data_IF_847394958142
#
_entry.id   IF_847394958142
#
_cell.length_a   1.000
_cell.length_b   1.000
_cell.length_c   1.000
_cell.angle_alpha   90.00
_cell.angle_beta   90.00
_cell.angle_gamma   90.00
#
_symmetry.space_group_name_H-M   'P 1'
#
loop_
_entity.id
_entity.type
_entity.pdbx_description
1 polymer ?
#
# COMPACT_ATOMS: atom_id res chain seq x y z
N UNK A 1 9.62 27.77 -31.07
CA UNK A 1 8.96 28.36 -30.09
C UNK A 1 7.75 27.27 -29.72
N UNK A 2 6.58 27.55 -30.92
CA UNK A 2 5.25 26.00 -30.07
C UNK A 2 5.81 24.86 -30.10
N UNK A 3 6.50 24.66 -31.08
CA UNK A 3 7.38 23.06 -31.50
C UNK A 3 7.66 22.27 -30.15
N UNK A 4 8.54 23.38 -29.17
CA UNK A 4 9.25 22.71 -27.87
C UNK A 4 8.41 22.78 -26.98
N UNK A 5 7.27 23.57 -26.68
CA UNK A 5 6.63 23.76 -25.91
C UNK A 5 5.34 21.71 -26.34
N UNK A 6 5.11 22.00 -27.13
CA UNK A 6 4.23 20.44 -27.55
C UNK A 6 5.02 19.71 -26.95
N UNK A 7 6.38 18.83 -27.33
CA UNK A 7 7.40 18.47 -26.85
C UNK A 7 7.59 18.28 -25.04
N UNK A 8 7.72 19.09 -24.56
CA UNK A 8 7.61 19.03 -22.87
C UNK A 8 6.81 18.41 -22.45
N UNK A 9 4.98 19.06 -22.97
CA UNK A 9 3.68 18.72 -22.52
C UNK A 9 3.86 16.98 -22.91
N UNK A 10 4.37 16.25 -23.87
CA UNK A 10 3.84 14.91 -24.15
C UNK A 10 5.16 14.16 -23.17
N UNK A 11 6.73 14.88 -22.67
CA UNK A 11 6.84 14.47 -21.55
C UNK A 11 6.69 14.30 -20.70
N UNK A 12 6.20 15.42 -19.55
CA UNK A 12 5.31 15.19 -19.12
C UNK A 12 4.16 14.13 -18.10
N UNK A 13 3.53 14.16 -19.26
CA UNK A 13 2.23 12.79 -19.21
C UNK A 13 2.67 11.51 -19.28
N UNK A 14 3.45 11.32 -19.43
CA UNK A 14 4.42 9.95 -19.84
C UNK A 14 4.70 9.59 -18.39
N UNK A 15 4.69 10.20 -16.96
CA UNK A 15 5.12 10.20 -15.72
C UNK A 15 4.04 9.50 -14.77
N UNK A 16 2.76 9.14 -15.47
CA UNK A 16 1.45 9.38 -14.67
C UNK A 16 0.83 7.92 -14.39
N UNK A 17 2.22 6.87 -15.10
CA UNK A 17 1.90 5.35 -14.86
C UNK A 17 1.77 4.97 -13.22
N UNK A 18 0.84 5.60 -12.77
CA UNK A 18 0.16 4.30 -11.48
C UNK A 18 -0.05 3.30 -12.99
N UNK A 19 0.50 1.92 -12.32
CA UNK A 19 0.25 0.73 -12.85
C UNK A 19 -1.25 -0.29 -12.31
N UNK A 20 -2.46 0.40 -13.14
CA UNK A 20 -3.68 0.22 -12.51
C UNK A 20 -4.13 -0.58 -13.22
N UNK A 21 -4.45 -2.12 -12.78
CA UNK A 21 -4.95 -3.17 -13.63
C UNK A 21 -6.06 -3.50 -13.13
N UNK A 22 -6.81 -4.01 -13.97
CA UNK A 22 -8.22 -4.72 -13.43
C UNK A 22 -8.48 -5.72 -13.54
N UNK A 23 -8.90 -6.06 -11.74
CA UNK A 23 -8.85 -7.70 -11.33
C UNK A 23 -10.38 -8.38 -11.99
N UNK A 24 -10.26 -9.25 -11.75
CA UNK A 24 -11.17 -10.54 -11.96
C UNK A 24 -12.69 -9.98 -11.74
N UNK A 25 -12.56 -9.05 -10.43
CA UNK A 25 -14.27 -8.14 -10.01
C UNK A 25 -14.70 -7.13 -10.87
N UNK A 26 -13.43 -6.53 -11.86
CA UNK A 26 -13.74 -5.42 -12.69
C UNK A 26 -13.17 -4.15 -11.55
N UNK A 27 -12.76 -4.35 -10.66
CA UNK A 27 -11.78 -3.79 -9.82
C UNK A 27 -11.23 -2.84 -10.44
N UNK A 28 -10.77 -1.29 -10.80
CA UNK A 28 -9.44 -0.99 -10.78
C UNK A 28 -8.38 -1.10 -9.59
N UNK A 29 -7.36 -1.49 -9.52
CA UNK A 29 -6.41 -1.56 -8.37
C UNK A 29 -5.12 -0.92 -9.10
N UNK A 30 -4.94 0.43 -8.78
CA UNK A 30 -3.42 1.15 -9.31
C UNK A 30 -2.54 0.06 -7.86
N UNK A 31 -1.39 -0.28 -8.88
CA UNK A 31 -0.27 -0.69 -8.22
C UNK A 31 0.61 0.70 -7.86
N UNK A 32 -0.18 1.33 -7.43
CA UNK A 32 1.20 2.33 -6.15
C UNK A 32 2.15 1.69 -5.44
N UNK A 33 3.08 1.15 -6.09
CA UNK A 33 4.55 1.28 -5.90
C UNK A 33 4.56 1.82 -4.57
N UNK A 34 5.03 1.08 -3.18
CA UNK A 34 4.71 1.24 -1.77
C UNK A 34 3.78 1.36 -0.89
N UNK A 35 2.46 2.12 -1.91
CA UNK A 35 1.41 2.83 -1.05
C UNK A 35 0.29 2.63 -1.86
N UNK A 36 -0.65 1.14 -1.37
CA UNK A 36 -1.87 0.99 -1.84
C UNK A 36 -2.91 1.65 -0.81
N UNK A 37 -4.04 1.94 -1.20
CA UNK A 37 -5.19 2.32 -1.09
C UNK A 37 -6.57 2.08 -0.99
N UNK A 38 -8.14 1.87 -0.41
CA UNK A 38 -9.42 1.89 -1.17
C UNK A 38 -10.52 2.26 0.31
N UNK A 39 -11.62 2.36 -0.43
CA UNK A 39 -12.67 2.15 -0.17
C UNK A 39 -13.80 1.38 -0.26
N UNK A 40 -14.01 0.70 0.97
CA UNK A 40 -15.81 -0.61 1.01
C UNK A 40 -16.22 0.40 1.22
N UNK A 41 -17.41 0.31 -0.10
CA UNK A 41 -18.46 1.03 0.11
C UNK A 41 -19.94 0.24 1.30
N UNK A 42 -19.58 -1.38 1.12
CA UNK A 42 -20.98 -1.80 1.99
C UNK A 42 -20.57 -1.26 3.40
N UNK A 43 -18.95 -1.25 3.76
CA UNK A 43 -18.78 -0.86 5.10
C UNK A 43 -18.48 0.46 5.49
N UNK A 44 -18.25 1.51 4.37
CA UNK A 44 -17.56 2.59 4.93
C UNK A 44 -16.49 2.61 5.38
N UNK A 45 -15.45 1.55 5.00
CA UNK A 45 -14.15 1.73 5.73
C UNK A 45 -13.04 2.38 4.17
N UNK A 46 -12.87 3.10 4.85
CA UNK A 46 -11.61 3.97 4.24
C UNK A 46 -10.09 3.02 4.21
N UNK A 47 -9.12 2.88 4.15
CA UNK A 47 -7.85 2.53 4.20
C UNK A 47 -6.63 2.77 3.03
N UNK A 48 -6.07 2.65 4.15
CA UNK A 48 -4.87 3.35 3.23
C UNK A 48 -3.39 1.90 3.72
N UNK A 49 -2.54 1.70 2.74
CA UNK A 49 -1.33 0.30 3.22
C UNK A 49 -0.32 0.99 2.25
N UNK A 50 0.99 1.14 3.40
CA UNK A 50 2.39 1.88 3.09
C UNK A 50 3.25 0.44 3.08
N UNK A 51 4.03 0.85 2.42
CA UNK A 51 5.42 -0.55 2.67
C UNK A 51 6.70 0.29 3.25
N UNK A 52 7.21 0.14 3.94
CA UNK A 52 8.75 0.80 4.44
C UNK A 52 9.86 0.01 3.65
N UNK A 53 10.65 0.99 3.55
CA UNK A 53 12.06 0.56 3.04
C UNK A 53 12.63 -1.10 3.99
N UNK A 54 11.98 -1.59 4.68
CA UNK A 54 12.36 -2.84 5.31
C UNK A 54 11.17 -4.44 5.21
N UNK A 55 10.47 -3.49 3.96
CA UNK A 55 9.35 -4.82 3.37
C UNK A 55 8.29 -4.53 4.42
N UNK A 56 8.02 -3.91 5.20
CA UNK A 56 6.85 -3.91 6.65
C UNK A 56 5.75 -3.08 5.79
N UNK A 57 4.69 -3.77 5.59
CA UNK A 57 3.09 -3.12 5.35
C UNK A 57 2.93 -2.52 6.04
N UNK A 58 2.43 -1.38 6.66
CA UNK A 58 1.50 -0.75 7.70
C UNK A 58 0.03 -0.77 7.19
N UNK A 59 -0.75 -1.26 7.34
CA UNK A 59 -2.31 -0.91 6.88
C UNK A 59 -3.19 -0.08 8.11
N UNK A 60 -3.53 1.04 7.43
CA UNK A 60 -4.45 1.54 8.88
C UNK A 60 -5.88 1.95 7.96
N UNK A 61 -7.08 1.68 8.80
CA UNK A 61 -8.48 2.23 8.09
C UNK A 61 -8.86 3.72 9.31
N UNK A 62 -9.90 4.34 8.04
CA UNK A 62 -10.76 5.64 8.89
C UNK A 62 -11.70 4.83 10.19
N UNK A 63 -11.50 3.82 10.57
CA UNK A 63 -11.59 3.43 11.90
C UNK A 63 -10.54 3.21 12.79
N UNK A 64 -9.38 3.36 12.68
CA UNK A 64 -8.63 3.60 13.77
C UNK A 64 -7.67 2.48 13.68
N UNK A 65 -8.27 1.39 13.09
CA UNK A 65 -7.37 0.46 12.93
C UNK A 65 -6.20 0.36 12.30
N UNK A 66 -5.21 -0.75 12.90
CA UNK A 66 -4.01 -0.41 12.19
C UNK A 66 -3.47 -2.02 12.34
N UNK A 67 -2.61 -2.43 11.49
CA UNK A 67 -2.00 -3.61 11.14
C UNK A 67 -0.98 -3.81 10.22
N UNK A 68 0.37 -3.83 11.04
CA UNK A 68 1.48 -4.02 9.99
C UNK A 68 1.64 -5.65 9.77
N UNK A 69 2.18 -5.72 8.88
CA UNK A 69 2.29 -6.83 8.19
C UNK A 69 4.10 -7.12 7.17
N UNK A 70 4.42 -8.22 7.21
CA UNK A 70 5.75 -8.45 7.22
C UNK A 70 6.06 -10.09 6.19
N UNK A 71 6.02 -10.33 5.21
CA UNK A 71 6.20 -11.62 4.69
C UNK A 71 5.46 -12.50 4.85
N UNK A 72 4.29 -12.25 4.98
CA UNK A 72 2.70 -12.42 5.52
C UNK A 72 2.30 -13.25 6.53
N UNK A 73 2.52 -12.45 7.35
CA UNK A 73 2.88 -12.28 8.95
C UNK A 73 2.50 -11.21 9.56
N UNK A 74 1.72 -11.51 10.60
CA UNK A 74 1.42 -10.02 11.12
C UNK A 74 2.57 -9.63 12.61
N UNK A 75 3.12 -8.29 12.34
CA UNK A 75 3.96 -8.11 13.16
C UNK A 75 4.03 -6.88 14.18
N UNK A 76 4.87 -6.40 15.01
CA UNK A 76 4.78 -4.98 15.48
C UNK A 76 5.50 -5.11 16.69
N UNK A 77 6.48 -4.22 16.44
CA UNK A 77 7.70 -3.88 17.02
C UNK A 77 7.07 -2.94 18.37
N UNK A 78 8.06 -4.22 19.08
CA UNK A 78 7.77 -3.51 20.86
C UNK A 78 8.34 -2.61 21.19
N UNK A 79 8.41 -1.69 22.55
CA UNK A 79 9.27 -0.47 22.66
C UNK A 79 11.01 -0.69 22.66
N UNK A 80 10.98 -1.84 23.26
CA UNK A 80 11.78 -2.92 23.91
C UNK A 80 12.81 -3.46 22.58
N UNK A 81 13.24 -2.86 21.13
CA UNK A 81 13.11 -2.98 20.15
C UNK A 81 12.82 -4.39 19.45
N UNK A 82 11.85 -5.37 20.28
CA UNK A 82 11.79 -6.71 20.01
C UNK A 82 10.58 -6.47 18.85
N UNK A 83 10.76 -7.35 17.98
CA UNK A 83 9.60 -7.64 17.00
C UNK A 83 9.12 -8.83 17.34
N UNK A 84 7.68 -8.65 17.03
CA UNK A 84 6.71 -10.16 17.83
C UNK A 84 6.57 -10.33 16.40
N UNK A 85 5.75 -11.65 16.01
CA UNK A 85 5.15 -11.64 15.21
C UNK A 85 3.76 -12.64 15.02
N UNK A 86 2.99 -12.62 14.34
CA UNK A 86 1.66 -14.13 14.44
C UNK A 86 1.31 -14.50 12.71
N UNK A 87 1.36 -15.62 12.75
CA UNK A 87 0.60 -15.85 11.86
C UNK A 87 -0.53 -16.91 12.01
N UNK A 88 -1.39 -17.51 11.18
CA UNK A 88 -2.02 -18.53 11.66
C UNK A 88 -1.82 -19.84 12.31
N UNK A 89 -0.58 -20.01 12.40
CA UNK A 89 -0.52 -21.51 13.08
C UNK A 89 1.01 -21.42 14.39
N UNK A 90 1.24 -19.94 14.34
CA UNK A 90 2.49 -19.93 15.23
C UNK A 90 2.73 -18.29 15.95
N UNK A 91 2.65 -17.99 17.11
CA UNK A 91 3.23 -16.68 17.24
C UNK A 91 4.85 -16.72 17.92
N UNK A 92 5.58 -15.37 18.05
CA UNK A 92 6.61 -15.61 18.60
C UNK A 92 7.21 -14.39 18.81
N UNK A 93 8.15 -13.49 19.93
CA UNK A 93 8.55 -12.88 19.86
C UNK A 93 10.54 -12.89 19.80
N UNK A 94 11.33 -11.80 19.09
CA UNK A 94 13.02 -11.85 19.14
C UNK A 94 13.16 -10.59 19.31
#
# INVERSE_FOLDING_TARGET
MKTLILLACVMLSANAFAECARNARGETVCGNGQTAGGYNRSTGTAWTSQTNQNGVHTTQTNRGGEAQTMNGKGVVHGADGKTCYRTANSHGCN
#
